data_IF_779410503510
#
_entry.id   IF_779410503510
#
_cell.length_a   1.000
_cell.length_b   1.000
_cell.length_c   1.000
_cell.angle_alpha   90.00
_cell.angle_beta   90.00
_cell.angle_gamma   90.00
#
_symmetry.space_group_name_H-M   'P 1'
#
loop_
_entity.id
_entity.type
_entity.pdbx_description
1 polymer ?
#
# COMPACT_ATOMS: atom_id res chain seq x y z
N UNK A 1 -7.31 -36.88 18.06
CA UNK A 1 -7.47 -35.18 18.70
C UNK A 1 -6.46 -35.60 19.74
N UNK A 2 -6.18 -34.37 20.17
CA UNK A 2 -5.60 -34.14 21.86
C UNK A 2 -6.68 -34.20 22.39
N UNK A 3 -6.13 -34.04 24.17
CA UNK A 3 -6.76 -34.03 24.88
C UNK A 3 -7.67 -32.48 24.60
N UNK A 4 -7.06 -31.47 24.15
CA UNK A 4 -7.72 -29.99 23.90
C UNK A 4 -8.47 -29.99 22.74
N UNK A 5 -8.98 -31.10 22.24
CA UNK A 5 -9.84 -31.25 20.89
C UNK A 5 -8.63 -30.35 19.34
N UNK A 6 -7.22 -29.89 19.36
CA UNK A 6 -6.85 -29.76 18.49
C UNK A 6 -6.57 -30.69 17.95
N UNK A 7 -6.34 -30.60 16.15
CA UNK A 7 -6.01 -31.51 15.32
C UNK A 7 -4.46 -31.40 15.80
N UNK A 8 -3.77 -32.69 16.18
CA UNK A 8 -2.20 -32.44 16.21
C UNK A 8 -1.58 -32.40 14.60
N UNK A 9 -0.24 -31.62 15.16
CA UNK A 9 0.36 -30.92 13.91
C UNK A 9 0.24 -32.21 12.52
N UNK A 10 0.32 -33.36 12.59
CA UNK A 10 1.00 -34.28 11.47
C UNK A 10 -1.00 -34.35 10.60
N UNK A 11 -1.90 -34.03 11.32
CA UNK A 11 -2.85 -33.90 10.68
C UNK A 11 -3.76 -32.87 9.93
N UNK A 12 -3.10 -31.77 10.25
CA UNK A 12 -2.81 -30.48 9.98
C UNK A 12 -2.23 -30.24 8.45
N UNK A 13 -0.98 -31.39 8.31
CA UNK A 13 0.00 -31.51 7.28
C UNK A 13 -0.47 -32.25 6.25
N UNK A 14 -1.37 -33.58 6.98
CA UNK A 14 -2.03 -34.56 6.09
C UNK A 14 -3.39 -33.86 5.16
N UNK A 15 -3.95 -32.83 5.88
CA UNK A 15 -5.34 -31.98 5.85
C UNK A 15 -5.13 -31.12 4.73
N UNK A 16 -3.04 -30.41 4.66
CA UNK A 16 -2.66 -29.49 3.52
C UNK A 16 -2.34 -30.03 2.17
N UNK A 17 -1.51 -30.98 2.61
CA UNK A 17 -0.98 -32.34 1.81
C UNK A 17 -2.75 -32.63 0.47
N UNK A 18 -3.54 -33.47 1.16
CA UNK A 18 -4.85 -33.83 1.02
C UNK A 18 -5.44 -32.62 -0.41
N UNK A 19 -5.15 -31.29 0.40
CA UNK A 19 -6.01 -30.44 -0.18
C UNK A 19 -7.52 -30.69 0.48
N UNK A 20 -7.94 -31.15 1.19
CA UNK A 20 -9.11 -31.11 2.12
C UNK A 20 -9.59 -30.07 2.31
N UNK A 21 -8.78 -29.40 3.26
CA UNK A 21 -9.22 -28.26 3.94
C UNK A 21 -9.38 -26.87 3.09
N UNK A 22 -10.66 -26.25 2.64
CA UNK A 22 -10.67 -24.94 1.81
C UNK A 22 -9.40 -23.76 2.14
N UNK A 23 -9.35 -23.61 3.28
CA UNK A 23 -8.37 -22.65 3.59
C UNK A 23 -6.85 -22.56 2.58
N UNK A 24 -6.36 -23.77 2.77
CA UNK A 24 -5.18 -24.02 1.21
C UNK A 24 -5.93 -22.95 0.24
N UNK A 25 -7.10 -22.64 -0.16
CA UNK A 25 -7.52 -21.93 -1.65
C UNK A 25 -7.96 -20.53 -0.56
N UNK A 26 -7.38 -20.33 0.38
CA UNK A 26 -7.83 -18.77 0.74
C UNK A 26 -7.18 -17.31 -0.02
N UNK A 27 -6.53 -18.03 -0.27
CA UNK A 27 -5.17 -16.96 -1.43
C UNK A 27 -5.32 -17.47 -2.67
N UNK A 28 -5.48 -16.71 -3.55
CA UNK A 28 -5.36 -17.30 -4.95
C UNK A 28 -3.33 -16.81 -5.58
N UNK A 29 -3.00 -16.21 -4.86
CA UNK A 29 -1.83 -15.74 -5.05
C UNK A 29 -0.35 -16.74 -4.56
N UNK A 30 -0.65 -17.24 -3.42
CA UNK A 30 0.12 -19.04 -3.14
C UNK A 30 0.06 -19.65 -3.93
N UNK A 31 1.26 -20.22 -3.95
CA UNK A 31 1.79 -21.78 -4.41
C UNK A 31 2.18 -22.68 -3.84
N UNK A 32 1.79 -23.83 -3.74
CA UNK A 32 2.21 -25.29 -2.64
C UNK A 32 3.19 -25.40 -2.48
N UNK A 33 3.97 -24.96 -1.37
CA UNK A 33 4.84 -25.13 -0.98
C UNK A 33 5.62 -25.40 0.31
N UNK A 34 6.44 -25.46 1.01
CA UNK A 34 6.80 -25.53 2.11
C UNK A 34 6.51 -23.92 2.92
N UNK A 35 6.87 -23.01 2.33
CA UNK A 35 6.40 -22.01 3.18
C UNK A 35 5.27 -21.18 2.87
N UNK A 36 3.92 -22.25 1.87
CA UNK A 36 2.69 -21.78 2.02
C UNK A 36 2.10 -22.64 3.38
N UNK A 37 2.40 -23.87 2.94
CA UNK A 37 2.22 -24.94 4.48
C UNK A 37 2.73 -24.37 5.70
N UNK A 38 3.44 -23.30 5.69
CA UNK A 38 3.96 -23.11 7.46
C UNK A 38 3.10 -21.70 7.71
N UNK A 39 2.88 -20.78 6.52
CA UNK A 39 1.29 -20.39 6.39
C UNK A 39 0.07 -20.43 6.79
N UNK A 40 0.04 -21.76 6.41
CA UNK A 40 -1.19 -22.44 7.01
C UNK A 40 -1.10 -22.88 8.05
N UNK A 41 -0.25 -23.73 8.34
CA UNK A 41 -0.47 -23.90 10.06
C UNK A 41 -0.16 -22.91 11.03
N UNK A 42 0.72 -21.50 10.37
CA UNK A 42 0.32 -20.50 11.37
C UNK A 42 -1.07 -19.84 11.65
N UNK A 43 -1.91 -19.67 10.31
CA UNK A 43 -3.43 -19.95 10.62
C UNK A 43 -4.38 -20.62 11.33
N UNK A 44 -4.00 -21.96 11.34
CA UNK A 44 -4.71 -23.13 11.78
C UNK A 44 -4.50 -22.69 13.63
N UNK A 45 -3.10 -22.29 13.92
CA UNK A 45 -2.37 -22.31 14.86
C UNK A 45 -3.09 -20.32 15.86
N UNK A 46 -3.46 -19.90 15.35
CA UNK A 46 -3.66 -18.29 15.77
C UNK A 46 -4.53 -17.95 15.05
N UNK A 47 -5.61 -18.40 14.01
CA UNK A 47 -7.27 -17.86 14.07
C UNK A 47 -7.86 -18.26 14.91
N UNK A 48 -7.34 -18.73 16.50
CA UNK A 48 -8.68 -19.55 16.86
C UNK A 48 -9.30 -18.71 17.67
N UNK A 49 -10.32 -18.45 18.34
CA UNK A 49 -11.25 -17.13 19.36
C UNK A 49 -10.34 -17.11 20.17
N UNK A 50 -9.49 -17.89 20.84
CA UNK A 50 -9.09 -18.24 22.37
C UNK A 50 -7.72 -17.18 22.47
N UNK A 51 -6.90 -17.55 21.18
CA UNK A 51 -5.85 -16.57 20.37
C UNK A 51 -5.94 -15.65 19.96
N UNK A 52 -7.21 -15.17 19.67
CA UNK A 52 -7.35 -13.68 19.19
C UNK A 52 -7.73 -13.07 20.07
N UNK A 53 -8.65 -13.33 20.81
CA UNK A 53 -8.89 -12.21 22.41
C UNK A 53 -7.51 -11.96 23.33
N UNK A 54 -6.92 -12.86 23.48
CA UNK A 54 -5.51 -12.08 23.93
C UNK A 54 -4.99 -11.15 22.95
N UNK A 55 -5.42 -10.60 22.30
CA UNK A 55 -4.63 -9.37 21.30
C UNK A 55 -5.90 -8.52 20.76
N UNK A 56 -6.76 -8.91 20.77
CA UNK A 56 -8.03 -8.22 20.20
C UNK A 56 -9.28 -8.18 21.38
N UNK A 57 -9.79 -6.68 21.48
CA UNK A 57 -11.17 -6.95 22.43
C UNK A 57 -12.37 -8.18 22.05
N UNK A 58 -12.87 -8.91 22.94
CA UNK A 58 -13.33 -9.91 22.69
C UNK A 58 -14.76 -9.71 22.41
N UNK A 59 -15.38 -8.55 22.03
CA UNK A 59 -16.45 -8.24 21.07
C UNK A 59 -16.39 -8.41 19.71
N UNK A 60 -14.51 -7.52 19.61
CA UNK A 60 -14.45 -7.47 17.78
C UNK A 60 -14.20 -9.15 17.64
N UNK A 61 -13.51 -10.07 18.56
CA UNK A 61 -13.55 -11.39 17.80
C UNK A 61 -15.02 -11.73 17.15
N UNK A 62 -15.67 -11.80 18.28
CA UNK A 62 -17.28 -12.65 18.30
C UNK A 62 -17.65 -12.73 16.93
N UNK A 63 -17.94 -10.47 16.60
CA UNK A 63 -18.33 -10.03 15.48
C UNK A 63 -17.25 -10.44 14.25
N UNK A 64 -16.32 -10.84 13.93
CA UNK A 64 -15.54 -11.67 12.86
C UNK A 64 -16.07 -12.65 12.90
N UNK A 65 -15.98 -13.47 13.74
CA UNK A 65 -16.46 -14.97 13.50
C UNK A 65 -17.73 -14.78 13.27
N UNK A 66 -18.71 -14.19 13.86
CA UNK A 66 -20.16 -13.84 13.36
C UNK A 66 -20.40 -13.01 11.85
N UNK A 67 -19.28 -12.60 11.04
CA UNK A 67 -19.17 -12.03 9.86
C UNK A 67 -19.86 -10.87 9.99
N UNK A 68 -20.39 -10.68 11.21
CA UNK A 68 -20.87 -9.18 11.46
C UNK A 68 -19.38 -7.99 10.62
N UNK A 69 -18.03 -8.31 11.21
CA UNK A 69 -17.08 -7.71 9.98
C UNK A 69 -16.14 -8.27 10.09
N UNK A 70 -15.46 -7.85 9.06
CA UNK A 70 -13.91 -8.64 8.60
C UNK A 70 -12.47 -7.75 9.17
N UNK A 71 -11.61 -8.54 10.09
CA UNK A 71 -10.76 -8.26 10.51
C UNK A 71 -9.30 -8.78 9.39
N UNK A 72 -8.92 -7.82 8.74
CA UNK A 72 -8.12 -8.18 7.62
C UNK A 72 -6.23 -8.35 8.33
N UNK A 73 -5.97 -9.42 7.40
CA UNK A 73 -4.77 -9.85 7.56
C UNK A 73 -4.49 -10.99 8.45
N UNK A 74 -5.64 -11.54 9.47
CA UNK A 74 -5.03 -12.25 10.05
C UNK A 74 -4.65 -13.59 9.65
N UNK A 75 -3.60 -14.44 10.70
CA UNK A 75 -3.51 -13.92 11.77
C UNK A 75 -1.70 -12.59 11.84
N UNK A 76 -1.37 -12.19 10.62
CA UNK A 76 -0.37 -11.44 10.41
C UNK A 76 -0.54 -10.15 11.36
N UNK A 77 -1.76 -9.86 11.26
CA UNK A 77 -2.29 -8.33 11.58
C UNK A 77 -2.21 -8.07 13.12
N UNK A 78 -1.99 -9.55 13.62
CA UNK A 78 -1.70 -9.15 15.27
C UNK A 78 -0.43 -8.54 15.52
N UNK A 79 0.40 -8.72 14.93
CA UNK A 79 2.01 -8.31 15.05
C UNK A 79 2.52 -7.06 13.61
N UNK A 80 1.59 -7.30 12.36
CA UNK A 80 2.50 -6.87 11.52
C UNK A 80 1.45 -6.20 10.83
N UNK A 81 1.63 -4.61 10.97
CA UNK A 81 1.04 -3.45 10.33
C UNK A 81 0.39 -3.54 8.36
N UNK A 82 -0.11 -2.80 8.07
CA UNK A 82 -0.91 -3.71 6.47
C UNK A 82 -0.20 -2.52 5.92
N UNK A 83 -0.13 -1.40 4.95
CA UNK A 83 0.73 -0.88 4.12
C UNK A 83 1.19 0.25 4.45
N UNK A 84 2.42 0.85 3.53
CA UNK A 84 3.11 2.31 3.73
C UNK A 84 3.50 2.09 2.64
N UNK A 85 3.81 3.74 2.14
CA UNK A 85 4.51 4.55 1.50
C UNK A 85 5.55 4.96 1.91
N UNK A 86 6.82 4.52 1.13
CA UNK A 86 8.43 5.32 1.58
C UNK A 86 8.93 6.67 0.50
N UNK A 87 9.82 7.25 1.58
CA UNK A 87 10.15 8.11 0.74
C UNK A 87 11.36 8.07 -0.38
N UNK A 88 11.65 7.75 -1.57
CA UNK A 88 12.34 7.39 -2.28
C UNK A 88 13.46 8.32 -2.36
N UNK A 89 13.39 10.01 -2.33
CA UNK A 89 14.44 10.50 -1.66
C UNK A 89 15.33 10.37 -0.35
N UNK A 90 14.49 9.65 0.67
CA UNK A 90 15.67 9.51 1.44
C UNK A 90 16.01 8.07 1.65
N UNK A 91 15.80 7.30 0.62
CA UNK A 91 16.17 6.05 0.58
C UNK A 91 17.79 6.77 -0.44
N UNK A 92 17.82 7.89 -1.01
CA UNK A 92 18.57 8.20 -1.85
C UNK A 92 19.65 8.73 -1.09
N UNK A 93 19.30 9.71 0.16
CA UNK A 93 20.18 10.31 1.02
C UNK A 93 21.01 9.85 1.72
N UNK A 94 20.06 8.80 2.55
CA UNK A 94 21.20 7.93 3.27
C UNK A 94 21.38 6.38 2.73
N UNK A 95 21.54 5.74 1.79
CA UNK A 95 21.54 4.56 1.04
C UNK A 95 20.69 3.81 1.90
N UNK A 96 21.51 2.36 0.95
CA UNK A 96 20.62 0.96 2.31
C UNK A 96 21.34 0.74 3.44
N UNK A 97 20.57 0.90 4.45
CA UNK A 97 21.27 0.51 5.91
C UNK A 97 20.08 -0.44 6.54
N UNK A 98 21.18 -1.69 6.69
CA UNK A 98 20.25 -2.68 7.30
C UNK A 98 20.88 -3.02 8.40
N UNK A 99 20.19 -3.87 9.52
CA UNK A 99 20.78 -4.63 10.37
C UNK A 99 21.97 -5.19 10.29
N UNK A 100 22.13 -5.98 8.94
CA UNK A 100 23.54 -6.89 8.72
C UNK A 100 24.42 -6.24 7.74
N UNK A 101 24.16 -5.30 6.81
CA UNK A 101 24.50 -4.57 6.19
C UNK A 101 24.25 -3.13 5.64
N UNK A 102 25.44 -2.32 5.51
CA UNK A 102 25.17 -0.71 5.09
C UNK A 102 25.74 -0.47 3.87
N UNK A 103 24.75 -0.27 2.97
CA UNK A 103 25.10 0.78 1.37
C UNK A 103 25.09 2.17 1.81
N UNK A 104 26.45 3.08 1.14
CA UNK A 104 26.39 3.54 1.05
C UNK A 104 25.29 4.23 0.10
N UNK A 105 25.03 5.90 -0.13
CA UNK A 105 24.26 6.72 -1.20
C UNK A 105 24.37 5.71 -2.73
N UNK A 106 23.48 5.45 -3.58
CA UNK A 106 24.11 5.36 -4.87
C UNK A 106 24.19 6.08 -5.35
N UNK A 107 25.72 6.12 -6.50
CA UNK A 107 25.90 7.01 -7.68
C UNK A 107 26.04 6.69 -8.99
N UNK A 108 25.25 5.77 -9.51
CA UNK A 108 24.48 5.30 -10.63
C UNK A 108 23.21 4.61 -10.68
N UNK A 109 22.97 4.93 -11.78
CA UNK A 109 21.20 4.15 -11.75
C UNK A 109 21.11 2.62 -11.59
N UNK A 110 21.88 2.10 -12.04
CA UNK A 110 21.82 0.69 -11.58
C UNK A 110 21.79 0.22 -10.13
N UNK A 111 22.67 1.06 -9.05
CA UNK A 111 22.71 1.06 -8.01
C UNK A 111 21.27 1.16 -7.31
N UNK A 112 21.02 2.70 -7.79
CA UNK A 112 19.71 3.33 -7.18
C UNK A 112 18.38 2.18 -7.01
N UNK A 113 18.24 1.80 -8.77
CA UNK A 113 16.96 0.84 -8.92
C UNK A 113 17.41 -0.12 -8.14
N UNK A 114 18.88 -1.34 -7.92
CA UNK A 114 18.70 -2.01 -6.82
C UNK A 114 18.65 -1.57 -5.36
N UNK A 115 19.21 -0.71 -4.66
CA UNK A 115 18.62 -0.02 -3.80
C UNK A 115 17.04 0.14 -2.94
N UNK A 116 16.51 0.07 -4.42
CA UNK A 116 14.88 0.49 -4.21
C UNK A 116 14.12 -0.92 -4.21
N UNK A 117 14.42 -1.97 -5.22
CA UNK A 117 13.90 -3.22 -4.98
C UNK A 117 14.42 -4.28 -3.91
N UNK A 118 15.61 -3.81 -3.07
CA UNK A 118 16.07 -4.69 -2.20
C UNK A 118 15.36 -4.10 -0.96
N UNK A 119 15.07 -2.57 -0.65
CA UNK A 119 14.27 -1.74 0.30
C UNK A 119 13.09 -2.98 0.10
N UNK A 120 12.18 -2.82 -0.91
CA UNK A 120 11.15 -3.02 -1.00
C UNK A 120 10.53 -4.65 -0.36
N UNK A 121 11.68 -5.44 -0.83
CA UNK A 121 11.87 -7.05 -0.18
C UNK A 121 11.82 -6.91 1.19
N UNK A 122 12.86 -5.92 1.79
CA UNK A 122 13.28 -6.15 2.98
C UNK A 122 12.39 -5.44 4.05
N UNK A 123 11.71 -4.55 3.72
CA UNK A 123 10.32 -3.53 4.46
C UNK A 123 9.18 -4.46 4.09
N UNK A 124 8.70 -4.98 2.67
CA UNK A 124 7.66 -6.28 2.70
C UNK A 124 7.71 -7.55 3.67
N UNK A 125 8.92 -7.49 4.80
CA UNK A 125 8.71 -8.68 5.68
C UNK A 125 8.07 -8.10 6.87
N UNK A 126 8.26 -6.41 7.03
CA UNK A 126 7.57 -5.43 8.01
C UNK A 126 6.24 -4.84 8.27
N UNK A 127 5.85 -5.17 6.77
CA UNK A 127 4.33 -4.67 6.61
C UNK A 127 3.72 -6.00 5.57
N UNK A 128 2.38 -6.18 5.83
CA UNK A 128 1.34 -6.98 5.41
C UNK A 128 1.19 -6.89 3.89
N UNK A 129 0.66 -5.63 3.79
CA UNK A 129 0.11 -5.17 2.40
C UNK A 129 1.29 -4.60 1.85
N UNK A 130 0.86 -3.42 0.80
CA UNK A 130 1.85 -3.33 -0.42
C UNK A 130 2.64 -2.02 0.21
N UNK A 131 4.09 -1.97 -0.56
CA UNK A 131 4.96 -0.96 -0.60
C UNK A 131 4.88 0.22 -1.59
N UNK A 132 4.58 1.13 -1.48
CA UNK A 132 4.69 2.12 -2.63
C UNK A 132 6.06 3.33 -2.18
N UNK A 133 6.39 3.25 -4.09
CA UNK A 133 7.23 4.91 -4.11
C UNK A 133 6.79 5.57 -4.82
N UNK A 134 6.90 6.95 -4.99
CA UNK A 134 5.90 7.73 -6.20
C UNK A 134 7.47 8.50 -6.61
N UNK A 135 7.26 8.82 -8.12
CA UNK A 135 8.09 9.74 -8.34
C UNK A 135 9.46 8.55 -9.01
N UNK A 136 9.27 7.66 -9.29
CA UNK A 136 10.80 6.75 -9.63
C UNK A 136 11.19 7.26 -10.98
N UNK A 137 10.19 7.89 -11.13
CA UNK A 137 10.63 8.33 -12.92
C UNK A 137 11.62 9.86 -12.56
N UNK A 138 11.52 10.74 -12.21
CA UNK A 138 12.27 11.39 -11.44
C UNK A 138 13.06 11.39 -10.85
N UNK A 139 13.02 10.56 -9.54
CA UNK A 139 14.01 10.42 -8.95
C UNK A 139 15.15 9.26 -9.30
N UNK A 140 14.90 9.18 -10.68
CA UNK A 140 15.79 7.62 -11.39
C UNK A 140 16.41 8.97 -12.29
N UNK A 141 15.65 9.83 -13.12
CA UNK A 141 16.28 10.75 -13.76
C UNK A 141 17.46 11.44 -14.21
N UNK A 142 18.16 11.79 -12.63
CA UNK A 142 19.06 12.20 -12.59
C UNK A 142 20.58 11.56 -12.83
N UNK A 143 19.80 9.83 -12.19
CA UNK A 143 21.13 9.09 -12.64
C UNK A 143 21.53 9.03 -13.81
N UNK A 144 20.69 9.11 -14.62
CA UNK A 144 20.51 8.76 -16.40
C UNK A 144 21.18 10.04 -16.69
N UNK A 145 20.94 10.74 -16.47
CA UNK A 145 22.10 12.31 -17.12
C UNK A 145 23.50 12.15 -16.46
N UNK A 146 23.59 11.66 -14.95
CA UNK A 146 24.74 11.67 -14.59
C UNK A 146 25.84 10.39 -15.15
N UNK A 147 24.99 9.64 -15.36
CA UNK A 147 25.77 8.57 -16.02
C UNK A 147 26.05 8.55 -17.72
N UNK A 148 24.92 9.21 -18.17
CA UNK A 148 25.48 9.58 -20.02
C UNK A 148 24.49 8.60 -20.68
N UNK A 149 23.39 7.54 -19.82
CA UNK A 149 22.79 6.76 -20.40
C UNK A 149 21.69 6.71 -21.61
N UNK A 150 22.10 6.12 -22.28
CA UNK A 150 21.01 5.94 -23.37
C UNK A 150 19.87 5.09 -23.06
N UNK A 151 18.43 5.18 -23.83
CA UNK A 151 17.55 4.19 -23.48
C UNK A 151 17.66 2.82 -23.61
N UNK A 152 18.71 1.77 -24.02
CA UNK A 152 18.83 0.69 -24.26
C UNK A 152 19.35 0.39 -22.79
N UNK A 153 20.31 1.34 -22.07
CA UNK A 153 20.89 1.00 -20.71
C UNK A 153 19.45 1.09 -19.73
N UNK A 154 18.68 2.42 -19.82
CA UNK A 154 17.76 2.61 -18.52
C UNK A 154 16.76 1.53 -18.70
N UNK A 155 16.06 1.68 -19.85
CA UNK A 155 15.18 0.50 -19.80
C UNK A 155 15.87 -0.96 -19.73
N UNK A 156 17.23 -1.67 -19.49
CA UNK A 156 17.70 -2.52 -18.90
C UNK A 156 17.45 -2.56 -17.54
N UNK A 157 17.71 -1.82 -16.84
CA UNK A 157 17.80 -0.93 -15.34
C UNK A 157 16.40 -1.18 -14.97
N UNK A 158 15.18 -0.29 -15.35
CA UNK A 158 13.99 -1.10 -15.29
C UNK A 158 13.35 -2.08 -15.51
N UNK A 159 13.91 -3.19 -16.61
CA UNK A 159 13.91 -4.48 -16.75
C UNK A 159 13.94 -5.42 -15.66
N UNK A 160 15.49 -4.97 -15.15
CA UNK A 160 15.75 -5.74 -13.52
C UNK A 160 14.37 -5.58 -12.45
N UNK A 161 14.16 -4.20 -12.76
CA UNK A 161 13.28 -4.04 -11.48
C UNK A 161 12.29 -4.68 -11.73
N UNK A 162 11.48 -4.93 -12.83
CA UNK A 162 10.45 -5.96 -13.07
C UNK A 162 10.28 -6.99 -12.44
N UNK A 163 11.69 -7.62 -13.30
CA UNK A 163 11.88 -9.42 -13.20
C UNK A 163 11.98 -9.13 -11.61
N UNK A 164 12.77 -8.53 -10.86
CA UNK A 164 13.24 -8.94 -9.47
C UNK A 164 11.94 -8.56 -8.76
N UNK A 165 11.17 -7.20 -8.83
CA UNK A 165 9.59 -7.51 -7.93
C UNK A 165 8.86 -8.61 -8.37
N UNK A 166 8.63 -9.48 -9.59
CA UNK A 166 7.61 -10.28 -9.38
C UNK A 166 8.39 -11.75 -9.14
N UNK A 167 9.49 -11.42 -8.34
CA UNK A 167 9.83 -13.23 -7.75
C UNK A 167 9.74 -12.97 -6.76
N UNK A 168 9.22 -14.45 -6.12
CA UNK A 168 8.87 -14.75 -4.67
C UNK A 168 9.66 -14.57 -3.38
N UNK A 169 9.20 -13.67 -3.13
CA UNK A 169 10.12 -13.26 -1.56
C UNK A 169 9.15 -12.92 -0.11
N UNK A 170 7.79 -13.30 -0.27
CA UNK A 170 7.07 -13.47 0.60
C UNK A 170 6.67 -14.94 1.57
N UNK A 171 6.17 -14.91 2.23
CA UNK A 171 5.48 -16.71 2.95
C UNK A 171 4.46 -16.91 1.78
N UNK A 172 4.48 -18.04 1.81
CA UNK A 172 3.67 -18.68 0.45
C UNK A 172 4.12 -18.54 -0.79
N UNK A 173 5.54 -18.32 -1.36
CA UNK A 173 5.59 -18.06 -2.52
C UNK A 173 5.21 -17.33 -3.18
N UNK A 174 4.71 -15.68 -2.29
CA UNK A 174 4.21 -14.61 -2.82
C UNK A 174 5.33 -13.09 -3.59
N UNK A 175 5.32 -12.84 -4.53
CA UNK A 175 5.94 -11.72 -4.83
C UNK A 175 6.00 -10.53 -3.85
N UNK A 176 6.49 -9.58 -3.53
CA UNK A 176 6.01 -8.24 -2.96
C UNK A 176 5.10 -7.20 -3.61
N UNK A 177 4.33 -7.14 -2.96
CA UNK A 177 3.04 -6.09 -3.29
C UNK A 177 4.11 -4.72 -3.59
N UNK A 178 4.04 -4.72 -4.33
CA UNK A 178 4.82 -2.65 -4.90
C UNK A 178 3.95 -2.14 -5.30
N UNK A 179 3.76 -0.81 -5.70
CA UNK A 179 3.13 0.46 -6.47
C UNK A 179 4.73 1.18 -6.83
N UNK A 180 4.23 1.79 -7.71
CA UNK A 180 5.20 2.64 -8.61
C UNK A 180 4.60 3.44 -8.85
N UNK A 181 4.49 5.08 -8.67
CA UNK A 181 4.03 6.02 -9.63
C UNK A 181 4.85 6.85 -10.25
N UNK A 182 4.25 7.10 -11.46
CA UNK A 182 5.07 8.02 -12.32
C UNK A 182 4.47 9.03 -12.55
N UNK A 183 5.09 10.25 -12.14
CA UNK A 183 4.76 11.59 -11.98
C UNK A 183 4.86 12.14 -13.47
N UNK A 184 5.48 12.45 -14.35
CA UNK A 184 6.31 13.24 -14.76
C UNK A 184 5.81 14.86 -14.54
N UNK A 185 5.43 15.91 -15.21
CA UNK A 185 5.38 16.84 -14.92
C UNK A 185 3.78 17.40 -13.88
N UNK A 186 3.34 16.16 -13.39
CA UNK A 186 2.18 16.49 -13.11
C UNK A 186 1.82 17.66 -11.41
N UNK A 187 3.10 17.94 -10.72
CA UNK A 187 3.12 18.15 -9.87
C UNK A 187 4.45 19.23 -9.23
N UNK A 188 4.18 20.75 -9.79
CA UNK A 188 5.03 21.36 -9.57
C UNK A 188 5.90 22.01 -8.36
N UNK A 189 5.39 21.59 -7.40
CA UNK A 189 6.32 21.66 -6.07
C UNK A 189 7.38 20.56 -5.72
N UNK A 190 6.85 19.06 -6.61
CA UNK A 190 7.83 18.39 -6.82
C UNK A 190 8.82 18.24 -7.72
N UNK A 191 8.16 18.77 -8.88
CA UNK A 191 9.39 19.17 -10.14
C UNK A 191 10.70 20.64 -9.06
N UNK A 192 10.45 21.31 -8.25
CA UNK A 192 11.26 22.10 -7.61
C UNK A 192 11.78 21.26 -6.58
N UNK A 193 11.74 20.25 -5.96
CA UNK A 193 12.15 19.48 -5.29
C UNK A 193 13.37 18.91 -5.66
N UNK A 194 14.16 18.58 -4.38
CA UNK A 194 15.81 18.22 -4.57
C UNK A 194 15.48 16.97 -5.91
N UNK A 195 16.98 16.92 -6.73
CA UNK A 195 17.42 15.75 -7.16
C UNK A 195 18.91 15.29 -6.64
N UNK A 196 18.80 14.10 -6.29
CA UNK A 196 19.55 13.40 -5.41
C UNK A 196 20.49 12.41 -6.33
N UNK A 197 21.74 12.88 -6.01
CA UNK A 197 22.81 11.61 -6.78
C UNK A 197 24.29 11.34 -5.84
N UNK A 198 24.17 9.91 -5.12
CA UNK A 198 25.26 9.97 -4.31
C UNK A 198 25.15 10.33 -2.89
N UNK A 199 23.79 11.38 -2.58
CA UNK A 199 23.15 11.09 -1.28
C UNK A 199 23.57 12.63 -1.31
N UNK A 200 23.66 13.52 -2.35
CA UNK A 200 23.79 14.84 -2.19
C UNK A 200 22.87 15.75 -3.38
N UNK A 201 22.29 16.93 -3.02
CA UNK A 201 22.10 17.44 -4.33
C UNK A 201 22.47 17.93 -5.35
N UNK A 202 21.71 17.53 -6.49
CA UNK A 202 22.76 17.93 -7.68
C UNK A 202 21.74 18.87 -8.65
N UNK A 203 20.58 19.23 -8.17
CA UNK A 203 20.00 20.55 -8.66
C UNK A 203 17.90 20.42 -8.76
N UNK A 204 17.49 20.30 -9.22
CA UNK A 204 16.02 20.01 -9.05
C UNK A 204 15.32 18.91 -10.16
N UNK A 205 14.27 18.00 -9.65
CA UNK A 205 13.93 17.15 -10.27
C UNK A 205 13.25 17.67 -11.58
N UNK A 206 12.85 18.63 -11.99
CA UNK A 206 12.29 19.43 -13.06
C UNK A 206 13.53 19.96 -13.90
N UNK A 207 15.05 20.04 -13.70
CA UNK A 207 16.11 20.09 -14.79
C UNK A 207 16.11 18.71 -15.37
N UNK A 208 15.79 17.79 -15.41
CA UNK A 208 15.94 16.08 -15.48
C UNK A 208 14.16 15.70 -16.28
N UNK A 209 13.77 16.23 -16.80
CA UNK A 209 12.24 15.76 -17.32
C UNK A 209 12.47 15.30 -18.77
N UNK A 210 13.57 14.91 -19.59
CA UNK A 210 13.93 14.55 -20.51
C UNK A 210 14.13 13.07 -20.36
N UNK A 211 14.79 12.71 -19.57
CA UNK A 211 15.97 11.71 -18.68
C UNK A 211 14.20 10.88 -17.71
N UNK A 212 13.56 11.63 -17.05
CA UNK A 212 12.34 11.14 -16.66
C UNK A 212 11.45 10.57 -17.77
N UNK A 213 11.19 10.96 -18.98
CA UNK A 213 10.26 10.74 -19.88
C UNK A 213 10.98 9.26 -20.52
N UNK A 214 12.32 9.13 -20.56
CA UNK A 214 12.75 7.65 -20.88
C UNK A 214 12.39 6.97 -20.12
N UNK A 215 12.70 7.02 -18.26
CA UNK A 215 12.59 6.31 -17.65
C UNK A 215 10.77 5.95 -17.58
N UNK A 216 10.13 6.88 -18.02
CA UNK A 216 8.47 6.43 -18.03
C UNK A 216 7.94 6.03 -19.25
N UNK A 217 8.76 5.93 -20.21
CA UNK A 217 8.68 5.28 -21.51
C UNK A 217 9.15 3.36 -21.64
N UNK A 218 10.17 3.34 -20.47
CA UNK A 218 10.93 2.10 -20.34
C UNK A 218 9.49 1.82 -19.30
N UNK A 219 8.87 1.73 -18.11
CA UNK A 219 8.06 1.21 -17.86
C UNK A 219 6.80 0.57 -18.75
N UNK A 220 6.30 1.84 -19.17
CA UNK A 220 5.50 1.31 -20.22
C UNK A 220 5.61 0.45 -21.61
N UNK A 221 6.70 0.12 -22.42
CA UNK A 221 7.06 -0.88 -23.12
C UNK A 221 7.60 -2.54 -22.48
N UNK A 222 7.97 -2.08 -21.19
CA UNK A 222 8.17 -3.32 -20.62
C UNK A 222 6.89 -3.79 -20.03
N UNK A 223 5.75 -2.83 -19.60
CA UNK A 223 4.19 -3.32 -19.09
C UNK A 223 3.80 -4.37 -20.63
N UNK A 224 4.26 -3.44 -22.11
CA UNK A 224 3.46 -4.23 -23.41
C UNK A 224 4.48 -5.56 -23.49
N UNK A 225 5.71 -5.65 -23.18
CA UNK A 225 6.72 -6.83 -23.47
C UNK A 225 5.76 -7.76 -22.86
N UNK A 226 5.91 -7.38 -21.39
CA UNK A 226 5.58 -8.69 -20.49
C UNK A 226 6.91 -9.22 -20.28
N UNK A 227 6.95 -11.05 -19.48
CA UNK A 227 7.33 -11.59 -19.11
C UNK A 227 8.34 -12.14 -20.14
N UNK A 228 9.03 -13.40 -20.02
CA UNK A 228 9.88 -13.87 -21.04
C UNK A 228 8.59 -15.06 -21.68
N UNK A 229 7.49 -14.98 -21.73
CA UNK A 229 6.17 -15.54 -22.07
C UNK A 229 5.49 -14.73 -22.99
N UNK A 230 5.96 -13.10 -22.56
CA UNK A 230 4.76 -11.98 -23.10
C UNK A 230 3.53 -11.81 -21.92
N UNK A 231 3.91 -12.94 -20.81
CA UNK A 231 2.79 -12.45 -19.95
C UNK A 231 2.88 -11.05 -19.19
N UNK A 232 1.62 -10.39 -18.58
CA UNK A 232 1.64 -8.98 -18.19
C UNK A 232 2.55 -9.42 -16.63
N UNK A 233 3.18 -8.44 -16.24
CA UNK A 233 3.36 -7.93 -14.95
C UNK A 233 2.68 -8.22 -14.08
N UNK A 234 2.81 -8.51 -12.87
CA UNK A 234 1.95 -8.03 -12.03
C UNK A 234 2.41 -6.77 -11.06
N UNK A 235 3.78 -6.49 -10.84
CA UNK A 235 4.51 -5.90 -10.12
C UNK A 235 5.94 -5.00 -10.88
N UNK A 236 6.09 -3.81 -10.56
CA UNK A 236 5.30 -3.13 -9.58
C UNK A 236 4.04 -2.43 -10.02
N UNK A 237 2.94 -2.36 -9.21
CA UNK A 237 1.59 -1.59 -9.61
C UNK A 237 2.40 -0.56 -10.19
N UNK A 238 2.15 -0.42 -11.75
CA UNK A 238 2.14 1.62 -11.98
C UNK A 238 0.84 2.24 -11.99
N UNK A 239 1.25 3.10 -11.07
CA UNK A 239 0.61 4.37 -11.19
C UNK A 239 0.62 5.65 -12.06
N UNK A 240 -0.43 5.73 -12.93
CA UNK A 240 -0.01 7.16 -13.70
C UNK A 240 -1.09 8.49 -12.95
N UNK A 241 -0.47 9.70 -12.57
CA UNK A 241 -1.00 10.92 -12.59
C UNK A 241 -1.53 11.65 -13.52
N UNK A 242 -3.33 11.80 -13.84
CA UNK A 242 -3.67 12.72 -14.75
C UNK A 242 -4.05 13.72 -14.24
N UNK A 243 -3.29 14.84 -14.50
CA UNK A 243 -4.07 16.13 -14.52
C UNK A 243 -4.48 17.43 -15.27
N UNK A 244 -4.81 18.43 -15.15
CA UNK A 244 -4.92 19.55 -16.18
C UNK A 244 -4.07 19.87 -17.25
N UNK A 245 -2.97 19.55 -16.38
CA UNK A 245 -1.64 20.01 -17.32
C UNK A 245 -0.92 18.79 -18.16
N UNK A 246 -2.20 17.37 -18.26
CA UNK A 246 -1.27 16.25 -19.34
C UNK A 246 -1.12 16.26 -20.22
N UNK A 247 -0.16 15.83 -21.41
CA UNK A 247 0.55 16.24 -22.41
C UNK A 247 -0.75 15.12 -23.40
N UNK A 248 -1.81 15.28 -23.46
CA UNK A 248 -2.91 15.22 -24.36
C UNK A 248 -1.96 15.31 -26.00
N UNK A 249 -1.85 15.80 -26.54
CA UNK A 249 -0.98 15.89 -27.93
C UNK A 249 0.15 15.52 -28.60
N UNK A 250 0.61 14.81 -27.07
CA UNK A 250 2.68 14.14 -27.41
C UNK A 250 3.14 15.47 -27.68
N UNK A 251 2.69 16.60 -27.10
CA UNK A 251 3.89 17.88 -27.77
C UNK A 251 5.03 17.91 -26.87
N UNK A 252 5.22 17.61 -26.15
CA UNK A 252 5.91 17.41 -24.67
C UNK A 252 6.56 16.23 -24.69
N UNK A 253 5.67 14.79 -24.54
CA UNK A 253 6.49 13.95 -24.33
C UNK A 253 6.77 12.71 -25.40
N UNK A 254 6.11 13.28 -26.41
CA UNK A 254 6.32 12.66 -28.31
C UNK A 254 5.36 11.46 -28.28
N UNK A 255 6.10 10.67 -28.50
CA UNK A 255 5.37 8.85 -28.74
C UNK A 255 4.86 8.56 -27.12
N UNK A 256 5.42 8.46 -26.44
CA UNK A 256 5.06 8.63 -24.76
C UNK A 256 3.31 8.19 -24.70
N UNK A 257 2.75 9.29 -25.01
CA UNK A 257 1.24 9.26 -24.88
C UNK A 257 0.48 8.33 -25.34
N UNK A 258 1.00 8.24 -26.27
CA UNK A 258 0.00 7.13 -27.38
C UNK A 258 0.80 5.69 -26.78
N UNK A 259 1.82 5.22 -26.60
CA UNK A 259 2.59 4.16 -25.81
C UNK A 259 2.05 3.82 -24.08
N UNK A 260 1.12 4.77 -23.30
CA UNK A 260 0.47 4.84 -22.27
C UNK A 260 -0.95 4.36 -22.68
N UNK A 261 -1.15 4.88 -23.43
CA UNK A 261 -2.44 4.43 -23.60
C UNK A 261 -2.77 3.08 -24.65
N UNK A 262 -1.86 2.82 -25.22
CA UNK A 262 -1.60 1.24 -25.88
C UNK A 262 -1.21 0.05 -24.62
N UNK A 263 -0.73 0.92 -23.79
CA UNK A 263 -0.22 -0.16 -22.33
C UNK A 263 -1.58 -0.06 -21.98
N UNK A 264 -2.29 0.86 -21.36
CA UNK A 264 -3.92 0.67 -20.86
C UNK A 264 -4.89 0.01 -21.62
N UNK A 265 -4.80 0.13 -22.86
CA UNK A 265 -5.92 -0.77 -23.77
C UNK A 265 -5.59 -2.15 -23.95
N UNK A 266 -3.92 -2.50 -23.87
CA UNK A 266 -3.79 -3.76 -24.23
C UNK A 266 -3.39 -4.81 -22.93
N UNK A 267 -2.93 -4.13 -21.92
CA UNK A 267 -2.44 -4.78 -20.55
C UNK A 267 -3.21 -3.89 -19.40
N UNK A 268 -4.17 -3.41 -19.27
CA UNK A 268 -4.96 -2.29 -17.87
C UNK A 268 -4.13 -1.98 -17.14
N UNK A 269 -3.02 -1.36 -17.83
CA UNK A 269 -1.70 -0.38 -16.87
C UNK A 269 -1.56 0.64 -18.13
N UNK A 270 -1.36 1.97 -16.85
CA UNK A 270 -1.32 2.04 -15.45
C UNK A 270 -2.35 2.24 -14.79
N UNK A 271 -2.86 2.31 -13.65
CA UNK A 271 -3.77 2.89 -13.25
C UNK A 271 -4.04 4.24 -12.96
N UNK A 272 -5.03 5.02 -13.61
CA UNK A 272 -4.95 6.54 -13.37
C UNK A 272 -5.57 6.91 -12.06
N UNK A 273 -4.96 8.00 -11.78
CA UNK A 273 -5.00 8.61 -10.53
C UNK A 273 -5.38 9.96 -11.00
N UNK A 274 -6.81 10.00 -10.78
CA UNK A 274 -7.77 11.57 -11.12
C UNK A 274 -6.97 12.98 -10.65
N UNK A 275 -6.18 13.79 -10.84
CA UNK A 275 -5.60 14.78 -10.32
C UNK A 275 -6.42 16.12 -10.96
N UNK A 276 -7.75 15.79 -11.67
CA UNK A 276 -8.38 16.91 -12.00
C UNK A 276 -9.23 16.97 -11.14
N UNK A 277 -10.32 16.49 -10.01
CA UNK A 277 -11.38 16.45 -9.00
C UNK A 277 -10.84 16.50 -7.98
N UNK A 278 -9.23 16.81 -7.55
CA UNK A 278 -8.88 17.23 -6.30
C UNK A 278 -7.01 17.89 -6.19
N UNK A 279 -6.59 18.44 -5.46
CA UNK A 279 -6.01 19.19 -5.36
C UNK A 279 -4.40 18.03 -5.40
N UNK A 280 -3.51 18.16 -6.35
CA UNK A 280 -2.14 17.08 -6.85
C UNK A 280 -1.60 16.86 -5.90
N UNK A 281 -1.21 17.80 -5.16
CA UNK A 281 -0.29 18.26 -4.05
C UNK A 281 -1.03 17.63 -2.81
N UNK A 282 -2.49 17.26 -2.90
CA UNK A 282 -3.20 16.66 -1.67
C UNK A 282 -3.11 15.27 -2.16
N UNK A 283 -3.11 14.39 -3.39
CA UNK A 283 -3.57 13.18 -4.06
C UNK A 283 -2.41 12.48 -4.01
N UNK A 284 -2.48 11.28 -2.96
CA UNK A 284 -1.43 9.92 -3.29
C UNK A 284 -2.69 8.69 -3.08
N UNK A 285 -2.24 7.89 -4.19
CA UNK A 285 -2.89 6.57 -4.26
C UNK A 285 -1.81 5.90 -3.76
N UNK A 286 -1.96 5.39 -2.10
CA UNK A 286 -1.28 4.63 -1.08
C UNK A 286 -1.60 3.04 -1.88
N UNK A 287 -0.93 2.60 -2.19
CA UNK A 287 -1.05 1.02 -2.53
C UNK A 287 -2.02 0.25 -3.56
N UNK A 288 -3.81 0.43 -2.56
CA UNK A 288 -4.26 -0.45 -4.13
C UNK A 288 -5.59 0.36 -4.31
N UNK A 289 -5.92 1.17 -3.61
CA UNK A 289 -6.77 2.20 -3.65
C UNK A 289 -7.05 3.58 -2.62
N UNK A 290 -6.27 3.59 -1.51
CA UNK A 290 -6.09 4.81 -0.56
C UNK A 290 -5.65 5.81 -1.28
N UNK A 291 -7.11 6.46 -1.34
CA UNK A 291 -6.49 7.90 -1.93
C UNK A 291 -6.42 8.90 -0.83
N UNK A 292 -5.40 9.83 -0.63
CA UNK A 292 -5.44 10.67 0.47
C UNK A 292 -6.11 12.02 0.26
N UNK A 293 -6.79 12.73 0.71
CA UNK A 293 -7.31 13.62 0.52
C UNK A 293 -7.01 14.41 1.80
N UNK A 294 -5.89 15.09 2.39
CA UNK A 294 -5.88 16.01 3.63
C UNK A 294 -6.27 16.96 3.79
N UNK A 295 -7.26 17.99 2.10
CA UNK A 295 -7.66 18.91 2.12
C UNK A 295 -9.17 18.50 3.38
N UNK A 296 -9.78 17.40 3.61
CA UNK A 296 -10.92 16.71 4.02
C UNK A 296 -10.99 16.74 5.60
N UNK A 297 -9.72 16.83 5.97
CA UNK A 297 -9.67 16.56 7.32
C UNK A 297 -9.48 18.05 8.05
N UNK A 298 -9.84 19.27 7.00
CA UNK A 298 -10.46 20.37 7.62
C UNK A 298 -11.73 20.95 7.31
N UNK A 299 -12.24 19.85 6.68
CA UNK A 299 -13.91 20.00 6.05
C UNK A 299 -14.94 20.04 6.91
N UNK A 300 -14.73 19.60 7.77
CA UNK A 300 -16.30 18.23 8.82
C UNK A 300 -16.56 19.62 9.54
N UNK A 301 -17.97 20.78 9.24
CA UNK A 301 -19.02 21.13 9.98
C UNK A 301 -18.36 21.66 11.28
N UNK A 302 -19.34 23.03 11.01
CA UNK A 302 -18.83 23.98 12.17
C UNK A 302 -18.89 24.37 13.58
N UNK A 303 -19.35 23.19 13.96
CA UNK A 303 -19.89 22.75 15.44
C UNK A 303 -19.46 21.67 16.46
N UNK A 304 -18.36 21.14 15.66
CA UNK A 304 -17.22 20.41 15.61
C UNK A 304 -15.95 20.72 15.31
N UNK A 305 -15.86 22.18 14.43
CA UNK A 305 -14.41 22.88 13.87
C UNK A 305 -13.58 23.13 15.00
N UNK A 306 -13.85 23.32 16.25
CA UNK A 306 -13.13 23.68 17.58
C UNK A 306 -12.15 21.98 17.93
N UNK A 307 -13.10 21.56 18.29
CA UNK A 307 -12.72 20.20 18.80
C UNK A 307 -11.93 19.90 17.35
N UNK A 308 -12.38 19.32 15.76
CA UNK A 308 -11.76 19.00 15.02
C UNK A 308 -9.99 19.91 14.66
N UNK A 309 -10.56 21.59 14.56
CA UNK A 309 -9.17 22.34 14.89
C UNK A 309 -8.47 21.89 15.57
N UNK A 310 -8.74 21.49 16.97
CA UNK A 310 -7.77 20.64 17.83
C UNK A 310 -6.94 19.67 17.69
N UNK A 311 -7.25 18.53 17.28
CA UNK A 311 -7.05 17.46 16.60
C UNK A 311 -6.42 17.84 15.55
N UNK A 312 -6.47 18.50 14.68
CA UNK A 312 -6.47 18.76 13.08
C UNK A 312 -4.83 19.45 13.84
N UNK A 313 -4.58 20.40 13.98
CA UNK A 313 -3.72 21.24 14.80
C UNK A 313 -2.85 20.22 15.90
N UNK A 314 -3.10 19.48 16.39
CA UNK A 314 -2.64 18.33 17.52
C UNK A 314 -1.90 17.56 16.07
N UNK A 315 -2.94 17.05 15.65
CA UNK A 315 -1.91 16.08 14.00
C UNK A 315 -0.84 16.58 13.28
N UNK A 316 -1.20 17.83 13.12
CA UNK A 316 -0.31 18.39 12.19
C UNK A 316 1.09 19.14 12.82
N UNK A 317 1.01 19.16 14.25
CA UNK A 317 1.87 19.22 15.26
C UNK A 317 2.53 18.22 15.53
N UNK A 318 1.47 16.83 15.49
CA UNK A 318 2.39 15.45 15.63
C UNK A 318 3.02 14.95 14.13
N UNK A 319 2.59 15.66 13.31
CA UNK A 319 3.64 15.65 11.88
C UNK A 319 4.54 16.11 12.02
N UNK A 320 4.43 17.84 12.93
CA UNK A 320 5.69 18.47 12.73
C UNK A 320 7.04 18.42 14.04
N UNK A 321 6.36 17.80 15.02
CA UNK A 321 6.84 17.03 16.66
C UNK A 321 8.19 16.35 16.20
N UNK A 322 8.06 15.72 14.83
CA UNK A 322 8.85 14.60 14.39
C UNK A 322 9.69 14.92 13.82
N UNK A 323 11.00 15.35 15.13
CA UNK A 323 12.59 16.07 14.64
C UNK A 323 12.55 15.52 12.99
N UNK A 324 12.99 16.56 12.49
CA UNK A 324 13.83 16.61 11.61
C UNK A 324 13.20 18.17 10.72
N UNK A 325 14.06 18.94 10.38
CA UNK A 325 13.74 20.69 9.66
C UNK A 325 13.32 19.63 8.44
N UNK A 326 12.41 19.53 7.94
CA UNK A 326 11.86 19.47 7.10
C UNK A 326 11.13 20.26 6.49
N UNK A 327 11.07 21.37 5.74
CA UNK A 327 10.19 22.48 4.95
C UNK A 327 8.81 22.17 4.75
N UNK A 328 8.17 22.87 5.55
CA UNK A 328 6.82 22.91 5.32
C UNK A 328 5.88 22.11 4.27
N UNK A 329 6.58 21.76 3.23
CA UNK A 329 5.97 21.20 1.81
C UNK A 329 7.16 19.99 1.73
N UNK A 330 7.01 19.32 2.29
CA UNK A 330 7.78 18.22 1.99
C UNK A 330 6.85 16.98 2.03
N UNK A 331 6.62 16.31 0.68
CA UNK A 331 5.40 15.48 0.46
C UNK A 331 5.25 14.13 1.21
N UNK A 332 4.10 13.95 1.41
CA UNK A 332 4.18 12.99 2.79
C UNK A 332 4.31 11.26 2.33
N UNK A 333 5.23 11.24 1.46
CA UNK A 333 6.20 10.44 1.91
C UNK A 333 6.48 9.68 2.98
N UNK A 334 5.60 8.52 3.79
CA UNK A 334 5.83 8.07 5.28
C UNK A 334 4.15 7.81 5.82
N UNK A 335 3.56 7.87 5.07
CA UNK A 335 1.65 7.41 5.09
C UNK A 335 1.47 6.43 4.15
N UNK A 336 0.06 5.72 4.37
CA UNK A 336 -0.06 4.17 4.81
C UNK A 336 -1.56 4.14 5.47
N UNK A 337 -1.30 2.70 5.76
CA UNK A 337 -2.67 2.13 7.06
C UNK A 337 -1.79 1.09 8.24
N UNK A 338 -2.46 1.46 9.17
CA UNK A 338 -2.32 0.96 10.53
C UNK A 338 -2.83 -0.62 9.78
N UNK A 339 -3.70 -0.57 9.52
CA UNK A 339 -4.80 -1.78 9.03
C UNK A 339 -6.38 -1.13 8.99
N UNK A 340 -6.90 -2.50 8.69
CA UNK A 340 -8.25 -2.56 7.66
C UNK A 340 -8.84 -3.22 8.45
N UNK A 341 -10.52 -3.05 8.98
CA UNK A 341 -11.31 -3.57 9.74
C UNK A 341 -12.75 -3.33 9.08
N UNK A 342 -13.63 -4.14 8.76
CA UNK A 342 -14.50 -3.58 7.08
C UNK A 342 -16.24 -4.25 7.95
N UNK A 343 -16.68 -3.58 7.48
CA UNK A 343 -18.00 -3.55 7.75
C UNK A 343 -19.04 -3.94 7.31
N UNK A 344 -19.41 -5.61 7.34
CA UNK A 344 -20.53 -6.17 6.65
C UNK A 344 -21.81 -5.27 6.21
N UNK A 345 -22.03 -4.38 5.36
CA UNK A 345 -23.69 -3.70 5.13
C UNK A 345 -24.33 -4.25 5.16
N UNK A 346 -24.60 -5.42 3.72
CA UNK A 346 -25.49 -6.31 3.68
C UNK A 346 -25.94 -6.93 4.48
N UNK A 347 -25.29 -7.56 5.55
CA UNK A 347 -25.89 -8.33 7.20
C UNK A 347 -26.70 -7.41 8.52
N UNK A 348 -25.60 -6.04 8.25
CA UNK A 348 -26.42 -5.37 8.69
C UNK A 348 -27.64 -4.59 8.23
N UNK A 349 -27.59 -4.82 7.33
CA UNK A 349 -29.11 -4.36 6.69
C UNK A 349 -30.21 -5.67 6.30
N UNK A 350 -29.76 -7.14 6.80
CA UNK A 350 -30.63 -7.82 6.58
C UNK A 350 -31.06 -8.53 8.34
N UNK A 351 -29.80 -8.11 9.13
CA UNK A 351 -30.12 -8.04 10.44
C UNK A 351 -31.34 -6.87 10.97
N UNK A 352 -31.47 -5.55 10.34
CA UNK A 352 -31.85 -4.60 10.41
C UNK A 352 -33.51 -4.49 9.95
N UNK A 353 -33.69 -5.84 9.35
CA UNK A 353 -35.33 -6.16 8.68
C UNK A 353 -35.99 -4.89 7.83
N UNK A 354 -34.49 -4.29 7.50
CA UNK A 354 -35.53 -2.95 6.68
C UNK A 354 -35.80 -1.31 7.64
N UNK A 355 -35.73 -1.55 8.92
CA UNK A 355 -35.76 -0.56 9.95
C UNK A 355 -34.46 0.28 9.91
N UNK A 356 -34.45 1.34 9.02
CA UNK A 356 -33.31 2.37 9.03
C UNK A 356 -32.36 2.68 10.36
N UNK A 357 -33.45 2.81 11.52
CA UNK A 357 -33.21 3.33 12.96
C UNK A 357 -31.99 1.92 13.39
N UNK A 358 -32.46 0.96 13.06
CA UNK A 358 -31.81 -0.62 13.67
C UNK A 358 -30.75 -0.96 13.09
N UNK A 359 -30.75 -0.67 12.01
CA UNK A 359 -29.65 -0.74 10.69
C UNK A 359 -28.56 0.56 11.48
N UNK A 360 -28.86 1.87 11.26
CA UNK A 360 -27.93 2.69 12.13
C UNK A 360 -27.62 2.39 13.49
N UNK A 361 -27.98 2.05 14.17
CA UNK A 361 -27.69 1.20 15.50
C UNK A 361 -26.71 0.45 15.40
N UNK A 362 -26.62 -0.83 14.52
CA UNK A 362 -25.77 -2.19 14.40
C UNK A 362 -24.66 -1.27 13.86
N UNK A 363 -24.96 -0.49 13.02
CA UNK A 363 -23.42 -0.09 12.29
C UNK A 363 -22.57 1.29 13.16
N UNK A 364 -23.38 1.84 13.79
CA UNK A 364 -22.68 2.50 14.69
C UNK A 364 -21.52 1.76 15.64
N UNK A 365 -22.45 0.40 16.59
CA UNK A 365 -21.69 -0.61 17.39
C UNK A 365 -20.58 -1.13 16.53
N UNK A 366 -20.83 -1.50 15.21
CA UNK A 366 -19.77 -1.96 14.69
C UNK A 366 -18.66 -1.32 14.13
N UNK A 367 -19.01 -0.33 13.83
CA UNK A 367 -17.70 1.28 14.03
C UNK A 367 -16.96 1.52 14.80
N UNK A 368 -17.64 1.43 16.39
CA UNK A 368 -17.16 1.39 17.81
C UNK A 368 -16.37 0.40 17.76
N UNK A 369 -16.51 -0.82 17.53
CA UNK A 369 -15.69 -1.61 17.59
C UNK A 369 -14.89 -1.79 16.96
N UNK A 370 -14.85 -1.78 15.22
CA UNK A 370 -13.84 -1.90 14.58
C UNK A 370 -12.50 -0.96 15.43
N UNK A 371 -13.13 0.84 15.61
CA UNK A 371 -12.53 1.52 16.09
C UNK A 371 -11.16 0.82 17.34
N UNK A 372 -11.23 0.29 18.12
CA UNK A 372 -11.25 -0.69 19.23
C UNK A 372 -9.93 -1.25 18.77
N UNK A 373 -10.45 -1.69 17.93
CA UNK A 373 -9.63 -3.11 16.86
C UNK A 373 -8.14 -2.26 16.31
N UNK A 374 -8.59 -0.83 16.05
CA UNK A 374 -7.52 -0.23 14.74
C UNK A 374 -6.49 1.16 16.32
N UNK A 375 -7.19 1.20 17.35
CA UNK A 375 -6.09 1.52 18.59
C UNK A 375 -5.81 0.81 19.07
N UNK A 376 -6.12 -0.51 19.08
CA UNK A 376 -5.08 -1.29 19.80
C UNK A 376 -4.23 -2.11 18.80
N UNK A 377 -4.02 -2.31 17.85
CA UNK A 377 -3.35 -2.36 16.76
C UNK A 377 -2.25 -1.11 16.61
N UNK A 378 -2.58 -0.02 16.36
CA UNK A 378 -1.83 1.15 16.63
C UNK A 378 -0.47 1.35 17.66
N UNK A 379 -1.15 1.27 19.08
CA UNK A 379 -0.78 1.13 20.26
C UNK A 379 0.41 0.22 20.51
N UNK A 380 0.12 -1.31 19.97
CA UNK A 380 0.93 -2.05 19.81
C UNK A 380 2.23 -2.04 18.73
N UNK A 381 1.65 -1.48 17.31
CA UNK A 381 2.91 -1.12 16.49
C UNK A 381 4.01 -0.28 16.49
N UNK A 382 3.30 0.76 17.43
CA UNK A 382 4.38 1.66 17.79
C UNK A 382 4.91 1.10 18.74
N UNK A 383 4.72 0.27 20.10
CA UNK A 383 5.86 -0.46 20.75
C UNK A 383 6.45 -1.20 20.30
N UNK A 384 6.14 -2.12 19.01
CA UNK A 384 7.17 -2.98 18.12
C UNK A 384 7.82 -2.19 17.79
N UNK A 385 7.80 -0.82 17.01
CA UNK A 385 9.01 0.28 16.74
C UNK A 385 9.75 0.36 17.07
N UNK A 386 9.02 0.92 18.61
CA UNK A 386 10.35 1.14 20.02
C UNK A 386 11.11 0.11 20.03
N UNK A 387 10.53 -1.12 20.21
CA UNK A 387 11.81 -2.14 20.62
C UNK A 387 12.58 -2.81 19.73
N UNK A 388 12.49 -2.14 18.51
CA UNK A 388 13.05 -2.72 17.43
C UNK A 388 13.24 -3.69 16.42
N UNK A 389 11.61 -4.35 16.72
CA UNK A 389 10.85 -5.57 15.45
C UNK A 389 10.54 -5.05 13.95
N UNK A 390 11.12 -3.58 13.99
CA UNK A 390 10.65 -3.34 12.66
C UNK A 390 12.10 -2.24 11.91
N UNK A 391 13.25 -2.81 12.41
CA UNK A 391 14.37 -2.01 11.84
C UNK A 391 14.93 -1.02 10.67
N UNK A 392 13.67 -1.69 9.37
CA UNK A 392 14.06 -0.84 8.54
C UNK A 392 12.67 0.23 8.56
N UNK A 393 11.79 -0.05 9.08
CA UNK A 393 10.30 1.27 9.73
C UNK A 393 11.22 2.12 9.91
N UNK A 394 11.94 1.70 11.16
CA UNK A 394 12.96 2.21 12.22
C UNK A 394 13.82 4.03 11.97
N UNK A 395 14.49 3.43 10.58
CA UNK A 395 15.39 4.11 10.19
C UNK A 395 14.69 5.07 9.20
N UNK A 396 14.06 4.35 8.53
CA UNK A 396 13.34 5.22 6.85
C UNK A 396 11.87 5.90 7.17
N UNK A 397 10.85 4.95 8.23
CA UNK A 397 10.05 6.13 8.84
C UNK A 397 10.01 6.82 10.06
N UNK A 398 10.55 5.65 10.96
CA UNK A 398 10.73 6.42 12.43
C UNK A 398 9.45 6.74 13.34
N UNK A 399 8.30 6.68 12.53
CA UNK A 399 7.09 6.78 13.50
C UNK A 399 5.81 6.33 12.56
N UNK A 400 4.80 6.22 13.25
CA UNK A 400 3.48 5.61 12.39
C UNK A 400 2.24 6.82 12.46
N UNK A 401 2.70 8.13 12.85
CA UNK A 401 1.74 9.15 12.61
C UNK A 401 1.25 9.59 11.39
N UNK A 402 1.82 9.13 10.49
CA UNK A 402 1.05 9.44 8.67
C UNK A 402 0.05 7.96 8.45
N UNK A 403 -0.14 7.81 9.10
CA UNK A 403 -0.48 5.77 9.09
C UNK A 403 -2.05 6.04 9.61
N UNK A 404 -3.30 5.71 8.42
CA UNK A 404 -4.54 5.81 8.81
C UNK A 404 -5.14 4.99 9.50
N UNK A 405 -6.23 4.94 10.51
CA UNK A 405 -7.01 3.71 10.87
C UNK A 405 -7.96 3.37 10.03
N UNK A 406 -8.18 2.26 8.95
CA UNK A 406 -9.03 2.52 7.70
C UNK A 406 -10.25 1.80 8.73
N UNK A 407 -11.37 2.01 8.58
CA UNK A 407 -12.36 1.43 8.22
C UNK A 407 -13.05 0.87 6.91
N UNK A 408 -13.12 0.35 6.63
CA UNK A 408 -13.58 -0.42 5.53
C UNK A 408 -15.30 -0.52 5.38
N UNK A 409 -15.97 -0.77 4.05
CA UNK A 409 -17.42 -0.90 4.08
C UNK A 409 -17.29 -1.87 2.85
N UNK A 410 -18.47 -2.51 2.86
CA UNK A 410 -18.42 -3.31 1.63
C UNK A 410 -20.43 -3.75 1.43
N UNK A 411 -20.72 -3.83 0.20
CA UNK A 411 -21.66 -4.58 -0.10
C UNK A 411 -22.81 -3.53 0.03
N UNK A 412 -23.14 -2.29 -0.85
CA UNK A 412 -23.81 -1.05 -0.67
C UNK A 412 -25.02 -1.11 -1.57
N UNK A 413 -24.83 -2.25 -2.88
CA UNK A 413 -25.94 -2.54 -3.63
C UNK A 413 -26.92 -3.55 -2.90
N UNK A 414 -26.48 -4.30 -2.25
CA UNK A 414 -26.73 -5.36 -1.51
C UNK A 414 -27.20 -4.96 0.05
N UNK A 415 -26.80 -4.01 0.51
CA UNK A 415 -27.01 -3.50 1.41
C UNK A 415 -28.74 -2.44 1.25
N UNK A 416 -29.01 -1.98 -0.07
CA UNK A 416 -29.73 -1.23 -0.48
C UNK A 416 -30.67 -1.98 -0.88
N UNK A 417 -30.53 -3.28 -1.48
CA UNK A 417 -31.32 -3.82 -1.40
C UNK A 417 -32.66 -4.99 -0.73
N UNK A 418 -31.56 -4.68 0.72
CA UNK A 418 -31.75 -5.91 1.98
C UNK A 418 -32.52 -4.72 2.82
N UNK A 419 -32.16 -3.46 2.44
CA UNK A 419 -33.45 -2.35 3.32
C UNK A 419 -34.22 -2.02 2.95
N UNK A 420 -34.22 -2.07 1.35
CA UNK A 420 -35.68 -1.68 0.47
C UNK A 420 -36.26 -2.98 0.60
N UNK A 421 -36.08 -4.51 1.36
CA UNK A 421 -36.46 -5.68 1.14
C UNK A 421 -37.00 -6.02 -0.64
N UNK A 422 -36.01 -5.43 -1.70
CA UNK A 422 -36.23 -6.04 -2.64
C UNK A 422 -35.02 -6.48 -3.42
N UNK A 423 -34.73 -7.86 -3.48
CA UNK A 423 -34.11 -8.70 -4.42
C UNK A 423 -33.28 -8.17 -5.68
N UNK A 424 -34.45 -7.48 -6.46
CA UNK A 424 -34.61 -7.50 -7.26
C UNK A 424 -33.82 -5.82 -7.94
N UNK A 425 -33.75 -5.26 -7.12
CA UNK A 425 -33.56 -3.43 -7.31
C UNK A 425 -32.01 -3.43 -8.28
N UNK A 426 -31.48 -4.42 -8.45
CA UNK A 426 -30.42 -4.07 -9.59
C UNK A 426 -30.83 -5.20 -11.05
N UNK A 427 -31.87 -5.48 -11.35
CA UNK A 427 -32.48 -5.97 -12.57
C UNK A 427 -33.36 -5.73 -13.19
N UNK A 428 -33.27 -4.12 -13.54
CA UNK A 428 -33.94 -3.45 -14.31
C UNK A 428 -32.85 -2.88 -14.94
#
# INVERSE_FOLDING_TARGET
MDASGRKGIGSIEQSYLAKADWEVHENANTMISYSDFLGFLMGKLLKTPDVLKEYLPAKAVELHLARDIHIHKLPHSLWVPYCVGWSYAKILRLGLITPSIISKPARHLSTAISHLINFFHLTAQEWTGAQAASAIDLYAAPFVRHDGLGYGAVKQEVQKMFFELNYPTRLGYQSAFTNATIMLEADKELLASEAIVGGREVGQLGDYLDEAIQVARAFFDLSLEGDGRGQPFTFPITTLMITRDFDWTGRRWGELTDLIFEALARRGTAYILNGYSTDVSALYAMCCRLTLDISKLTKVTAEREAELKGAAEEFREALARGRAPRGMWAMPDATGSIGVVTINLPRLAALSKGEWGRFEELLLDRLAVAREVLRAWRDRYERSLKQGLMPMTRIYLGHLAGHFSTLGLVGLPEMAANLMRDPRLWLD
#
